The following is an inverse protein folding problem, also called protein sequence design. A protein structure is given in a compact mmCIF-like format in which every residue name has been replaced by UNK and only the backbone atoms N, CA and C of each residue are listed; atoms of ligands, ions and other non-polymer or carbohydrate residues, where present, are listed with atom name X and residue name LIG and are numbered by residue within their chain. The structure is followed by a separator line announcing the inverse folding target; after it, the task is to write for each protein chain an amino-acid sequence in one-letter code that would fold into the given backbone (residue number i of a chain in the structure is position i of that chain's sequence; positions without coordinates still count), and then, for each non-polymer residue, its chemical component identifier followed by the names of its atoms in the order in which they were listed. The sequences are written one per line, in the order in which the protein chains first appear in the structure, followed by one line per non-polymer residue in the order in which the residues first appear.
data_IF_183886763774
#
_entry.id   IF_183886763774
#
_cell.length_a   1.000
_cell.length_b   1.000
_cell.length_c   1.000
_cell.angle_alpha   90.00
_cell.angle_beta   90.00
_cell.angle_gamma   90.00
#
_symmetry.space_group_name_H-M   'P 1'
#
loop_
_entity.id
_entity.type
_entity.pdbx_description
1 polymer ?
#
# COMPACT_ATOMS: atom_id res chain seq x y z
N UNK A 1 -15.47 -14.75 6.08
CA UNK A 1 -14.35 -13.65 5.75
C UNK A 1 -13.41 -14.71 6.49
N UNK A 2 -12.61 -15.01 5.88
CA UNK A 2 -10.86 -15.92 6.45
C UNK A 2 -9.95 -14.59 6.30
N UNK A 3 -9.12 -13.97 7.36
CA UNK A 3 -8.32 -13.42 6.75
C UNK A 3 -6.94 -13.79 6.17
N UNK A 4 -7.07 -15.02 5.90
CA UNK A 4 -5.97 -15.56 5.09
C UNK A 4 -6.11 -15.12 3.90
N UNK A 5 -7.37 -15.21 3.30
CA UNK A 5 -8.00 -15.03 1.93
C UNK A 5 -7.47 -13.46 1.67
N UNK A 6 -7.95 -12.70 2.42
CA UNK A 6 -7.43 -11.07 2.53
C UNK A 6 -5.91 -10.94 2.46
N UNK A 7 -5.13 -11.50 2.96
CA UNK A 7 -3.68 -11.21 2.71
C UNK A 7 -3.07 -11.91 1.72
N UNK A 8 -3.79 -13.57 1.28
CA UNK A 8 -3.02 -14.34 -0.02
C UNK A 8 -3.85 -12.90 -1.48
N UNK A 9 -4.71 -12.23 -1.44
CA UNK A 9 -5.19 -10.92 -1.93
C UNK A 9 -3.74 -9.70 -1.81
N UNK A 10 -3.74 -9.44 -0.97
CA UNK A 10 -2.77 -8.52 -0.16
C UNK A 10 -1.30 -8.60 -0.78
N UNK A 11 -0.98 -10.11 -1.00
CA UNK A 11 0.54 -10.45 -1.53
C UNK A 11 0.09 -10.55 -2.57
N UNK A 12 -0.43 -10.99 -3.37
CA UNK A 12 -0.95 -10.70 -5.20
C UNK A 12 -0.37 -9.40 -5.71
N UNK A 13 -1.21 -8.06 -4.76
CA UNK A 13 -0.94 -6.82 -4.89
C UNK A 13 -0.13 -6.64 -5.02
N UNK A 14 1.02 -7.02 -3.95
CA UNK A 14 2.40 -6.35 -3.69
C UNK A 14 3.23 -6.64 -4.59
N UNK A 15 3.18 -8.44 -4.87
CA UNK A 15 4.01 -8.69 -6.09
C UNK A 15 4.22 -8.02 -7.56
N UNK A 16 2.83 -7.68 -8.05
CA UNK A 16 2.65 -6.70 -8.52
C UNK A 16 2.82 -5.54 -8.67
N UNK A 17 2.79 -4.72 -7.74
CA UNK A 17 3.01 -3.55 -7.57
C UNK A 17 4.41 -3.33 -7.36
N UNK A 18 5.14 -3.95 -6.72
CA UNK A 18 6.32 -3.90 -6.42
C UNK A 18 6.89 -4.26 -8.19
N UNK A 19 7.23 -5.64 -8.87
CA UNK A 19 7.54 -5.56 -9.92
C UNK A 19 7.44 -4.35 -11.17
N UNK A 20 6.35 -3.11 -10.81
CA UNK A 20 6.28 -1.97 -12.55
C UNK A 20 6.40 -0.88 -11.54
N UNK A 21 6.22 -0.50 -10.11
CA UNK A 21 6.38 0.74 -9.68
C UNK A 21 7.54 0.48 -8.57
N UNK A 22 8.48 -0.56 -8.05
CA UNK A 22 9.54 -0.33 -7.21
C UNK A 22 8.94 -0.74 -5.42
N UNK A 23 7.56 -0.57 -5.11
CA UNK A 23 7.41 0.11 -3.88
C UNK A 23 6.75 -1.39 -3.09
N UNK A 24 7.57 -1.44 -1.62
CA UNK A 24 7.68 -2.05 -1.01
C UNK A 24 6.54 -2.05 -0.18
N UNK A 25 5.42 -3.17 0.09
CA UNK A 25 4.33 -2.84 0.73
C UNK A 25 3.78 -3.80 1.68
N UNK A 26 3.63 -3.56 3.08
CA UNK A 26 3.44 -4.56 4.24
C UNK A 26 1.89 -5.54 3.81
N UNK A 27 1.68 -6.46 3.45
CA UNK A 27 1.05 -7.39 2.98
C UNK A 27 -0.18 -7.71 4.30
N UNK A 28 0.66 -7.64 5.48
CA UNK A 28 0.30 -8.15 6.66
C UNK A 28 -0.61 -6.67 7.47
N UNK A 29 0.07 -5.83 7.52
CA UNK A 29 -0.57 -4.47 7.96
C UNK A 29 -1.93 -4.23 6.99
N UNK A 30 -2.23 -4.09 5.82
CA UNK A 30 -3.28 -4.06 5.13
C UNK A 30 -4.06 -4.46 5.76
N UNK A 31 -4.24 -5.65 6.24
CA UNK A 31 -5.13 -6.41 6.81
C UNK A 31 -5.75 -5.96 8.18
N UNK A 32 -4.70 -5.33 8.84
CA UNK A 32 -4.57 -4.92 10.04
C UNK A 32 -5.25 -2.92 10.38
N UNK A 33 -4.60 -2.44 9.62
CA UNK A 33 -5.05 -1.23 9.60
C UNK A 33 -6.40 -0.58 8.27
N UNK A 34 -7.08 -0.10 8.33
CA UNK A 34 -8.14 0.28 7.42
C UNK A 34 -7.10 1.39 6.85
N UNK A 35 -6.74 2.57 7.38
CA UNK A 35 -6.58 3.69 6.61
C UNK A 35 -5.27 3.55 6.04
N UNK A 36 -4.13 2.49 6.25
CA UNK A 36 -3.36 1.93 5.45
C UNK A 36 -3.92 1.50 4.30
N UNK A 37 -4.77 0.78 4.44
CA UNK A 37 -5.99 -0.28 3.38
C UNK A 37 -5.74 0.87 2.35
N UNK A 38 -6.80 1.83 2.96
CA UNK A 38 -7.01 2.97 1.45
C UNK A 38 -6.01 3.49 1.12
N UNK A 39 -4.79 4.04 1.68
CA UNK A 39 -4.02 4.40 0.39
C UNK A 39 -3.45 3.58 -0.26
N UNK A 40 -2.94 2.19 0.57
CA UNK A 40 -2.48 1.24 -0.84
C UNK A 40 -3.33 1.15 -1.79
N UNK A 41 -5.12 1.07 -1.97
CA UNK A 41 -5.96 0.95 -2.71
C UNK A 41 -5.98 2.03 -3.32
N UNK A 42 -5.91 3.47 -3.39
CA UNK A 42 -5.66 4.87 -3.50
C UNK A 42 -4.37 4.64 -4.49
N UNK A 43 -3.26 4.26 -4.28
CA UNK A 43 -2.04 3.72 -4.93
C UNK A 43 -1.98 2.58 -5.94
N UNK A 44 -2.90 2.15 -5.84
CA UNK A 44 -3.35 0.33 -6.24
C UNK A 44 -4.31 1.22 -7.81
N UNK A 45 -5.12 2.14 -7.85
CA UNK A 45 -6.32 2.73 -8.47
C UNK A 45 -4.81 3.62 -9.64
N UNK A 46 -4.28 4.67 -8.96
CA UNK A 46 -3.48 5.56 -10.08
C UNK A 46 -2.19 4.54 -10.56
N UNK A 47 -2.25 2.73 -10.74
CA UNK A 47 -1.49 2.24 -11.77
C UNK A 47 -2.32 2.31 -12.91
N UNK A 48 -1.38 2.30 -13.75
CA UNK A 48 -1.96 1.61 -15.49
C UNK A 48 -2.35 0.09 -15.56
N UNK A 49 -2.18 -0.89 -15.00
CA UNK A 49 -2.39 -2.01 -14.59
C UNK A 49 -3.78 -2.58 -14.36
N UNK A 50 -4.16 -2.96 -15.41
CA UNK A 50 -5.41 -3.64 -15.12
C UNK A 50 -5.89 -4.86 -14.30
N UNK A 51 -5.21 -5.44 -13.52
CA UNK A 51 -4.70 -7.05 -13.03
C UNK A 51 -4.93 -6.05 -11.20
N UNK A 52 -3.89 -5.16 -11.35
CA UNK A 52 -3.57 -4.24 -10.15
C UNK A 52 -4.83 -3.51 -9.59
N UNK A 53 -6.10 -3.12 -10.60
CA UNK A 53 -6.83 -2.48 -10.46
C UNK A 53 -7.77 -3.70 -10.05
N UNK A 54 -8.02 -4.84 -10.59
CA UNK A 54 -9.14 -5.60 -10.24
C UNK A 54 -8.68 -6.92 -9.05
N UNK A 55 -7.46 -6.96 -8.51
CA UNK A 55 -6.84 -7.14 -7.23
C UNK A 55 -7.18 -6.16 -6.12
N UNK A 56 -7.52 -4.92 -6.64
CA UNK A 56 -7.56 -3.50 -5.30
C UNK A 56 -8.86 -3.89 -5.13
N UNK A 57 -9.79 -3.92 -6.66
CA UNK A 57 -11.37 -4.00 -6.06
C UNK A 57 -11.94 -5.14 -5.23
N UNK A 58 -11.15 -6.29 -5.39
CA UNK A 58 -11.57 -7.43 -5.06
C UNK A 58 -11.30 -7.07 -3.48
N UNK A 59 -9.50 -6.62 -3.06
CA UNK A 59 -9.59 -6.57 -1.78
C UNK A 59 -10.31 -5.15 -0.98
N UNK A 60 -10.95 -4.37 -2.07
CA UNK A 60 -11.96 -3.39 -1.10
C UNK A 60 -13.14 -3.94 -0.74
N UNK A 61 -13.40 -4.64 -1.54
CA UNK A 61 -14.73 -5.47 -1.23
C UNK A 61 -14.61 -6.39 -0.17
N UNK A 62 -13.40 -6.80 0.07
CA UNK A 62 -13.17 -7.72 1.82
C UNK A 62 -12.78 -6.98 2.56
N UNK A 63 -12.38 -5.91 2.41
CA UNK A 63 -12.24 -5.15 3.82
C UNK A 63 -13.22 -4.60 4.10
N UNK A 64 -13.77 -3.67 3.39
CA UNK A 64 -14.51 -2.65 3.56
C UNK A 64 -16.51 -3.03 3.41
N UNK A 65 -17.01 -4.63 2.57
CA UNK A 65 -18.04 -4.48 2.22
C UNK A 65 -18.20 -4.24 0.98
N UNK A 66 -19.42 -4.56 0.37
CA UNK A 66 -19.86 -3.87 -1.15
C UNK A 66 -19.70 -2.58 -0.96
N UNK A 67 -18.79 -2.13 -2.22
CA UNK A 67 -18.64 -1.07 -2.34
C UNK A 67 -19.61 0.17 -2.51
N UNK A 68 -19.57 1.02 -1.73
CA UNK A 68 -20.19 1.99 -2.83
C UNK A 68 -19.27 3.36 -3.04
N UNK A 69 -19.82 3.57 -4.21
CA UNK A 69 -18.98 4.28 -5.51
C UNK A 69 -18.41 5.35 -4.46
N UNK A 70 -16.96 5.04 -4.81
CA UNK A 70 -15.99 6.25 -4.15
C UNK A 70 -16.28 7.66 -5.32
N UNK A 71 -16.79 8.60 -5.61
CA UNK A 71 -17.56 10.12 -6.23
C UNK A 71 -15.15 10.33 -6.56
N UNK A 72 -15.06 10.25 -7.00
CA UNK A 72 -14.14 10.91 -7.40
C UNK A 72 -13.67 11.70 -6.30
N UNK A 73 -12.66 11.94 -5.59
CA UNK A 73 -11.99 12.82 -4.49
C UNK A 73 -10.77 13.33 -5.12
N UNK A 74 -10.90 14.93 -5.43
CA UNK A 74 -9.51 15.89 -6.34
C UNK A 74 -8.53 15.41 -5.82
N UNK A 75 -7.40 15.78 -6.30
CA UNK A 75 -6.10 15.57 -5.69
C UNK A 75 -5.44 15.96 -4.86
N UNK A 76 -5.02 15.17 -4.07
CA UNK A 76 -4.36 15.16 -2.42
C UNK A 76 -3.36 16.58 -2.63
N UNK A 77 -3.53 17.25 -2.35
CA UNK A 77 -2.59 18.40 -1.73
C UNK A 77 -1.68 18.13 -1.56
N UNK A 78 -0.16 18.22 -1.52
CA UNK A 78 1.24 18.13 -1.05
C UNK A 78 0.87 17.79 0.48
N UNK A 79 0.91 16.96 1.53
CA UNK A 79 1.33 17.02 2.50
C UNK A 79 2.87 17.45 2.88
N UNK A 80 3.35 18.68 3.17
CA UNK A 80 4.34 19.08 3.55
C UNK A 80 4.36 18.31 4.60
N UNK A 81 6.46 18.04 4.41
CA UNK A 81 6.79 17.41 5.98
C UNK A 81 6.62 18.13 6.83
N UNK A 82 5.55 17.66 7.86
CA UNK A 82 6.25 18.69 9.01
C UNK A 82 7.36 18.45 9.31
N UNK A 83 7.92 19.67 9.82
CA UNK A 83 9.54 19.33 10.59
C UNK A 83 9.43 18.67 11.82
N UNK A 84 10.08 17.64 12.14
CA UNK A 84 10.87 17.03 13.42
C UNK A 84 12.57 17.52 13.35
N UNK A 85 12.49 18.43 13.86
CA UNK A 85 13.75 18.94 13.99
C UNK A 85 14.99 17.74 14.85
N UNK A 86 16.12 17.44 14.05
CA UNK A 86 16.97 17.09 15.31
C UNK A 86 18.05 16.26 14.43
N UNK A 87 19.09 16.47 13.82
CA UNK A 87 20.30 15.38 13.76
C UNK A 87 20.83 15.33 14.92
N UNK A 88 21.61 13.83 15.15
CA UNK A 88 22.78 13.59 14.57
C UNK A 88 23.23 12.80 13.61
N UNK A 89 24.70 13.49 13.10
CA UNK A 89 25.74 12.96 12.31
C UNK A 89 25.64 11.62 12.96
N UNK A 90 25.83 10.14 12.17
CA UNK A 90 25.99 9.21 11.43
C UNK A 90 25.92 8.30 10.48
N UNK A 91 26.33 8.33 9.09
CA UNK A 91 26.45 7.58 7.94
C UNK A 91 26.73 6.34 8.54
N UNK A 92 26.24 5.67 9.15
CA UNK A 92 26.39 4.19 8.76
C UNK A 92 26.25 3.72 7.97
N UNK A 93 27.75 3.05 7.20
CA UNK A 93 27.63 2.33 6.04
C UNK A 93 27.07 0.94 6.42
N UNK A 94 25.68 0.71 6.15
CA UNK A 94 25.60 -0.99 6.31
C UNK A 94 26.53 -1.60 5.28
N UNK A 95 27.64 -2.47 5.63
CA UNK A 95 27.99 -3.88 5.21
C UNK A 95 27.69 -5.16 6.07
N UNK A 96 26.45 -5.31 5.34
CA UNK A 96 26.04 -6.89 5.91
C UNK A 96 26.81 -7.74 4.95
N UNK A 97 28.02 -8.13 5.45
CA UNK A 97 28.56 -9.75 5.05
C UNK A 97 27.29 -11.06 5.65
N UNK A 98 26.83 -11.44 4.57
CA UNK A 98 25.94 -12.44 4.78
C UNK A 98 27.30 -13.45 5.15
N UNK A 99 27.56 -14.13 6.11
CA UNK A 99 28.49 -15.57 6.32
C UNK A 99 27.99 -16.58 6.01
#
# INVERSE_FOLDING_TARGET
MTENEALLIATRLYVRMRANGGRVIDAVWITQNADYAREILRLAYAHSDDEVQRLALKLEEMLFGAVQPRSAIAPAAPREPAASAAAPKGISKYIGVLR
#
